data_IF_551589770413
#
_entry.id   IF_551589770413
#
_cell.length_a   1.000
_cell.length_b   1.000
_cell.length_c   1.000
_cell.angle_alpha   90.00
_cell.angle_beta   90.00
_cell.angle_gamma   90.00
#
_symmetry.space_group_name_H-M   'P 1'
#
loop_
_entity.id
_entity.type
_entity.pdbx_description
1 polymer ?
#
# COMPACT_ATOMS: atom_id res chain seq x y z
N UNK A 1 -4.63 50.21 -48.78
CA UNK A 1 -3.86 50.73 -47.45
C UNK A 1 -4.46 50.62 -46.02
N UNK A 2 -5.72 50.53 -45.91
CA UNK A 2 -7.13 50.40 -44.94
C UNK A 2 -6.92 49.00 -44.73
N UNK A 3 -7.04 48.41 -45.59
CA UNK A 3 -7.35 46.69 -45.26
C UNK A 3 -6.16 46.16 -44.76
N UNK A 4 -4.79 46.55 -44.99
CA UNK A 4 -3.52 46.03 -44.56
C UNK A 4 -3.41 46.16 -42.56
N UNK A 5 -4.24 47.82 -42.42
CA UNK A 5 -3.75 47.98 -41.21
C UNK A 5 -4.64 47.54 -40.42
N UNK A 6 -5.87 47.02 -40.69
CA UNK A 6 -7.28 46.36 -39.91
C UNK A 6 -6.65 45.17 -39.45
N UNK A 7 -6.25 44.31 -40.96
CA UNK A 7 -5.61 43.06 -40.23
C UNK A 7 -4.52 42.87 -39.31
N UNK A 8 -3.52 43.54 -39.36
CA UNK A 8 -2.27 44.00 -38.59
C UNK A 8 -2.70 44.29 -37.27
N UNK A 9 -3.61 45.23 -37.16
CA UNK A 9 -4.50 45.54 -35.81
C UNK A 9 -5.57 44.21 -35.25
N UNK A 10 -6.08 43.52 -36.07
CA UNK A 10 -6.50 42.65 -35.33
C UNK A 10 -5.78 41.62 -35.05
N UNK A 11 -4.59 40.81 -35.84
CA UNK A 11 -3.90 40.09 -35.74
C UNK A 11 -3.34 40.61 -34.32
N UNK A 12 -2.77 41.87 -33.84
CA UNK A 12 -1.98 42.16 -32.29
C UNK A 12 -3.04 42.25 -31.81
N UNK A 13 -4.41 42.36 -31.83
CA UNK A 13 -5.83 41.70 -30.60
C UNK A 13 -5.40 40.29 -30.37
N UNK A 14 -5.69 39.71 -31.33
CA UNK A 14 -5.72 38.26 -31.13
C UNK A 14 -4.21 37.58 -30.75
N UNK A 15 -3.33 37.91 -30.99
CA UNK A 15 -2.07 37.74 -29.85
C UNK A 15 -2.30 38.31 -28.50
N UNK A 16 -2.57 39.06 -28.28
CA UNK A 16 -2.71 39.76 -26.22
C UNK A 16 -4.08 38.93 -25.95
N UNK A 17 -4.86 38.60 -26.74
CA UNK A 17 -5.90 38.16 -25.85
C UNK A 17 -5.47 36.41 -25.88
N UNK A 18 -4.87 36.16 -26.62
CA UNK A 18 -4.00 34.51 -26.39
C UNK A 18 -3.19 34.74 -24.99
N UNK A 19 -2.35 35.70 -25.09
CA UNK A 19 -1.35 35.65 -24.12
C UNK A 19 -2.46 35.67 -22.59
N UNK A 20 -3.24 36.69 -22.73
CA UNK A 20 -4.49 36.77 -21.62
C UNK A 20 -4.99 35.55 -20.98
N UNK A 21 -5.08 34.54 -22.19
CA UNK A 21 -5.58 33.25 -21.62
C UNK A 21 -4.95 32.35 -21.32
N UNK A 22 -3.41 32.59 -21.93
CA UNK A 22 -2.63 31.52 -21.12
C UNK A 22 -1.72 31.99 -19.98
N UNK A 23 -1.55 33.14 -19.29
CA UNK A 23 -2.11 33.55 -18.14
C UNK A 23 -2.50 33.17 -17.18
N UNK A 24 -3.95 33.34 -17.57
CA UNK A 24 -4.93 32.38 -16.74
C UNK A 24 -5.05 31.00 -16.54
N UNK A 25 -4.32 30.41 -17.67
CA UNK A 25 -3.74 28.75 -17.14
C UNK A 25 -2.87 28.56 -16.22
N UNK A 26 -1.96 29.01 -15.71
CA UNK A 26 -1.12 29.09 -14.87
C UNK A 26 -1.73 29.32 -13.01
N UNK A 27 -2.61 28.40 -13.05
CA UNK A 27 -3.10 28.16 -11.95
C UNK A 27 -1.40 28.03 -10.48
N UNK A 28 -0.78 28.42 -10.19
CA UNK A 28 -0.01 28.11 -8.78
C UNK A 28 -1.15 27.79 -7.68
N UNK A 29 -0.59 26.32 -7.67
CA UNK A 29 -1.15 25.87 -6.90
C UNK A 29 -0.29 26.00 -5.23
N UNK A 30 -0.56 26.60 -4.52
CA UNK A 30 -0.17 26.90 -2.95
C UNK A 30 -0.09 25.31 -2.62
N UNK A 31 0.68 24.52 -2.07
CA UNK A 31 0.67 23.83 -1.46
C UNK A 31 0.29 24.01 0.30
N UNK A 32 -0.52 24.00 0.62
CA UNK A 32 -0.31 24.51 2.25
C UNK A 32 0.28 22.94 3.58
N UNK A 33 1.40 23.89 4.05
CA UNK A 33 1.91 22.58 4.75
C UNK A 33 0.91 21.75 6.18
N UNK A 34 1.09 20.73 5.78
CA UNK A 34 -0.14 19.87 6.30
C UNK A 34 -0.36 20.04 8.06
N UNK A 35 -1.73 19.67 8.90
CA UNK A 35 -1.87 20.40 9.92
C UNK A 35 -0.75 19.43 10.94
N UNK A 36 -0.37 18.38 10.18
CA UNK A 36 0.54 17.18 10.89
C UNK A 36 1.08 16.71 10.14
N UNK A 37 2.62 17.67 9.97
CA UNK A 37 3.56 16.92 8.78
C UNK A 37 4.30 15.62 9.31
N UNK A 38 4.02 15.04 8.61
CA UNK A 38 4.85 13.77 9.65
C UNK A 38 6.03 13.78 8.73
N UNK A 39 7.39 13.14 9.58
CA UNK A 39 8.70 13.22 8.94
C UNK A 39 8.97 11.97 7.96
N UNK A 40 9.80 11.84 6.85
CA UNK A 40 9.72 11.24 6.13
C UNK A 40 9.69 9.99 6.30
N UNK A 41 10.30 9.57 7.54
CA UNK A 41 10.47 8.04 7.74
C UNK A 41 8.81 7.67 8.56
N UNK A 42 8.42 8.52 9.04
CA UNK A 42 7.09 8.23 9.79
C UNK A 42 5.85 8.30 7.97
N UNK A 43 6.38 8.79 7.13
CA UNK A 43 5.18 8.77 6.07
C UNK A 43 5.88 7.42 5.43
N UNK A 44 7.63 7.02 5.55
CA UNK A 44 7.67 5.35 4.70
C UNK A 44 7.02 4.39 5.50
N UNK A 45 7.12 4.70 6.99
CA UNK A 45 6.31 3.80 7.86
C UNK A 45 4.47 3.68 7.90
N UNK A 46 3.92 4.94 7.48
CA UNK A 46 2.49 4.65 7.32
C UNK A 46 2.24 3.82 5.61
N UNK A 47 3.33 4.23 4.81
CA UNK A 47 3.06 3.77 3.14
C UNK A 47 3.24 2.18 3.60
N UNK A 48 4.37 1.85 4.17
CA UNK A 48 4.60 0.72 4.02
C UNK A 48 3.73 -0.24 5.16
N UNK A 49 2.83 0.13 6.23
CA UNK A 49 1.57 -0.51 6.79
C UNK A 49 -0.01 -0.90 5.99
N UNK A 50 -0.04 0.88 4.98
CA UNK A 50 -1.31 1.30 4.09
C UNK A 50 -0.81 -0.76 3.41
N UNK A 51 0.21 0.06 2.44
CA UNK A 51 0.42 -1.26 1.30
C UNK A 51 0.40 -2.68 1.84
N UNK A 52 0.70 -3.24 3.01
CA UNK A 52 0.74 -4.34 3.91
C UNK A 52 -1.09 -4.64 3.95
N UNK A 53 -1.89 -4.08 4.09
CA UNK A 53 -2.89 -3.80 4.37
C UNK A 53 -3.71 -3.93 3.14
N UNK A 54 -3.29 -3.10 1.88
CA UNK A 54 -3.91 -3.33 0.81
C UNK A 54 -3.60 -5.07 -0.07
N UNK A 55 -2.18 -5.45 0.16
CA UNK A 55 -2.19 -6.75 0.05
C UNK A 55 -2.57 -7.65 0.44
N UNK A 56 -2.90 -7.78 1.91
CA UNK A 56 -4.02 -8.74 2.29
C UNK A 56 -5.22 -8.99 1.32
N UNK A 57 -5.53 -7.47 1.31
CA UNK A 57 -6.98 -7.17 0.85
C UNK A 57 -7.11 -7.43 -0.95
N UNK A 58 -5.78 -7.81 -1.60
CA UNK A 58 -5.65 -8.09 -2.84
C UNK A 58 -5.69 -9.59 -2.91
N UNK A 59 -5.04 -10.26 -2.12
CA UNK A 59 -5.46 -11.87 -1.32
C UNK A 59 -6.28 -12.21 -0.58
N UNK A 60 -7.49 -11.44 -0.95
CA UNK A 60 -8.58 -11.83 -0.32
C UNK A 60 -8.48 -12.16 1.34
N UNK A 61 -7.33 -11.86 1.80
CA UNK A 61 -7.42 -12.71 3.58
C UNK A 61 -8.81 -11.83 4.34
N UNK A 62 -9.34 -10.88 4.03
CA UNK A 62 -10.69 -10.59 4.95
C UNK A 62 -11.61 -11.14 4.00
N UNK A 63 -11.99 -11.89 3.27
CA UNK A 63 -12.86 -12.82 2.64
C UNK A 63 -12.56 -14.04 3.17
N UNK A 64 -11.46 -14.63 3.56
CA UNK A 64 -11.03 -16.04 3.54
C UNK A 64 -10.90 -16.40 4.91
N UNK A 65 -9.98 -15.48 5.85
CA UNK A 65 -10.00 -15.44 7.32
C UNK A 65 -11.01 -14.90 8.02
N UNK A 66 -11.82 -15.95 8.52
CA UNK A 66 -12.88 -15.57 9.55
C UNK A 66 -12.58 -14.33 11.10
N UNK A 67 -11.52 -14.55 11.17
CA UNK A 67 -10.85 -13.49 12.02
C UNK A 67 -10.74 -12.30 11.50
N UNK A 68 -10.02 -12.20 10.33
CA UNK A 68 -9.62 -11.15 9.67
C UNK A 68 -11.21 -10.28 9.01
N UNK A 69 -12.48 -11.24 8.91
CA UNK A 69 -13.30 -10.89 8.22
C UNK A 69 -14.13 -9.98 9.06
N UNK A 70 -14.23 -10.65 10.31
CA UNK A 70 -14.73 -10.07 11.68
C UNK A 70 -14.28 -8.64 11.82
N UNK A 71 -12.78 -8.63 12.13
CA UNK A 71 -12.55 -7.44 12.31
C UNK A 71 -12.34 -6.28 11.29
N UNK A 72 -12.18 -6.66 9.80
CA UNK A 72 -12.54 -5.68 8.91
C UNK A 72 -11.36 -4.96 8.84
N UNK A 73 -11.18 -4.71 7.21
CA UNK A 73 -10.01 -3.90 6.89
C UNK A 73 -10.17 -2.69 7.47
N UNK A 74 -10.63 -1.92 7.06
CA UNK A 74 -11.42 -0.55 7.91
C UNK A 74 -10.74 -0.48 9.67
N UNK A 75 -10.77 -1.29 10.58
CA UNK A 75 -10.00 -1.09 11.84
C UNK A 75 -8.64 -1.00 11.55
N UNK A 76 -8.01 -1.82 10.78
CA UNK A 76 -6.74 -1.78 10.44
C UNK A 76 -6.41 -0.11 10.21
N UNK A 77 -6.85 -0.01 8.92
CA UNK A 77 -6.99 1.26 8.39
C UNK A 77 -6.85 2.49 9.80
N UNK A 78 -7.85 2.02 10.56
CA UNK A 78 -8.07 3.23 11.97
C UNK A 78 -6.75 3.11 12.65
N UNK A 79 -5.80 1.99 12.76
CA UNK A 79 -5.18 1.31 13.65
C UNK A 79 -3.70 2.18 13.26
N UNK A 80 -3.66 2.35 12.35
CA UNK A 80 -2.70 2.74 11.46
C UNK A 80 -2.86 4.45 11.37
N UNK A 81 -3.82 4.86 11.70
CA UNK A 81 -4.39 6.31 11.42
C UNK A 81 -4.24 7.12 12.70
N UNK A 82 -4.83 6.28 14.33
CA UNK A 82 -4.70 6.12 15.45
C UNK A 82 -2.83 6.08 16.39
N UNK A 83 -1.97 4.99 15.77
CA UNK A 83 -0.83 5.00 15.27
C UNK A 83 0.47 6.46 15.25
N UNK A 84 -0.03 7.02 14.05
CA UNK A 84 0.52 7.98 13.92
C UNK A 84 -0.39 9.26 14.04
N UNK A 85 -0.94 9.22 15.00
CA UNK A 85 -1.72 10.41 15.37
C UNK A 85 -2.15 11.17 13.73
N UNK A 86 -2.43 10.84 12.98
CA UNK A 86 -3.08 11.28 11.35
C UNK A 86 -4.81 10.88 11.50
N UNK A 87 -5.11 11.17 10.37
CA UNK A 87 -6.55 10.71 9.52
C UNK A 87 -6.86 11.25 8.09
N UNK A 88 -7.32 10.47 7.55
CA UNK A 88 -7.44 10.53 5.77
C UNK A 88 -6.99 11.97 4.90
N UNK A 89 -7.61 13.25 6.34
CA UNK A 89 -7.25 14.30 5.32
C UNK A 89 -6.01 14.49 5.97
N UNK A 90 -5.66 14.45 6.69
CA UNK A 90 -4.24 15.06 7.08
C UNK A 90 -2.95 13.87 6.43
N UNK A 91 -3.03 12.51 5.67
CA UNK A 91 -2.38 11.76 5.08
C UNK A 91 -2.76 12.02 3.76
N UNK A 92 -3.40 12.77 2.96
CA UNK A 92 -3.94 13.41 1.90
C UNK A 92 -2.56 14.76 1.69
N UNK A 93 -2.66 16.01 2.65
CA UNK A 93 -2.37 16.96 2.87
C UNK A 93 -0.24 16.56 2.73
N UNK A 94 -0.05 15.53 3.37
CA UNK A 94 1.09 15.06 3.34
C UNK A 94 1.72 14.59 2.37
N UNK A 95 0.59 13.61 1.49
CA UNK A 95 1.12 13.25 0.14
C UNK A 95 1.66 14.52 -0.52
N UNK A 96 0.57 15.35 -0.54
CA UNK A 96 0.56 16.57 -1.78
C UNK A 96 1.81 17.43 -1.24
N UNK A 97 2.10 17.79 0.36
CA UNK A 97 3.10 18.48 0.63
C UNK A 97 4.83 17.73 0.07
N UNK A 98 4.18 16.18 0.22
CA UNK A 98 5.80 15.49 -0.44
C UNK A 98 5.44 15.36 -2.12
N UNK A 99 4.39 15.54 -2.73
CA UNK A 99 4.71 15.60 -3.90
C UNK A 99 5.19 17.50 -4.10
N UNK A 100 5.31 17.81 -3.96
CA UNK A 100 5.93 18.86 -4.89
C UNK A 100 7.75 18.68 -4.66
N UNK A 101 8.32 18.08 -3.73
CA UNK A 101 9.31 17.99 -3.52
C UNK A 101 10.16 16.16 -3.84
N UNK A 102 10.30 16.17 -5.21
CA UNK A 102 9.97 14.81 -5.87
C UNK A 102 10.95 13.90 -5.32
N UNK A 103 12.60 14.53 -5.14
CA UNK A 103 13.31 13.67 -4.66
C UNK A 103 13.15 13.14 -2.91
N UNK A 104 12.82 14.19 -2.57
CA UNK A 104 12.66 13.45 -1.15
C UNK A 104 11.26 12.11 -1.03
N UNK A 105 10.07 12.44 -2.09
CA UNK A 105 9.07 11.83 -2.36
C UNK A 105 9.81 10.68 -2.64
N UNK A 106 10.11 10.19 -3.33
CA UNK A 106 11.12 8.77 -4.09
C UNK A 106 11.51 8.15 -3.18
N UNK A 107 12.32 9.17 -1.87
CA UNK A 107 13.13 8.63 -0.79
C UNK A 107 12.32 8.05 0.26
N UNK A 108 11.07 8.62 0.36
CA UNK A 108 10.65 7.91 1.52
C UNK A 108 9.68 6.68 0.45
N UNK A 109 9.35 6.66 -0.59
CA UNK A 109 8.60 4.93 -0.99
C UNK A 109 9.74 4.20 -1.03
N UNK A 110 11.14 4.77 -1.29
CA UNK A 110 11.89 3.82 -1.42
C UNK A 110 12.46 3.03 -0.20
N UNK A 111 12.33 3.59 0.56
CA UNK A 111 12.42 3.54 1.77
C UNK A 111 11.39 2.33 2.43
N UNK A 112 10.00 3.17 2.49
CA UNK A 112 8.95 2.20 2.52
C UNK A 112 8.72 0.51 1.71
N UNK A 113 9.14 0.62 0.47
CA UNK A 113 9.70 -0.60 0.32
C UNK A 113 10.89 -1.47 0.46
N UNK A 114 11.82 -1.05 0.91
CA UNK A 114 13.13 -1.46 1.49
C UNK A 114 12.30 -2.12 3.25
N UNK A 115 11.94 -1.24 4.11
CA UNK A 115 10.85 -1.86 4.99
C UNK A 115 10.13 -3.05 4.93
N UNK A 116 9.15 -2.97 3.81
CA UNK A 116 8.30 -4.05 3.49
C UNK A 116 9.08 -5.27 3.18
N UNK A 117 10.17 -4.97 2.43
CA UNK A 117 11.22 -6.32 2.01
C UNK A 117 11.64 -6.95 3.27
N UNK A 118 12.34 -5.82 4.03
CA UNK A 118 13.05 -6.58 5.15
C UNK A 118 11.96 -7.35 6.18
N UNK A 119 10.74 -6.77 6.26
CA UNK A 119 9.84 -7.59 7.13
C UNK A 119 9.60 -8.94 6.47
N UNK A 120 9.29 -9.10 4.78
CA UNK A 120 9.26 -10.32 4.18
C UNK A 120 10.41 -11.25 4.71
N UNK A 121 11.62 -10.64 4.35
CA UNK A 121 12.53 -11.69 4.75
C UNK A 121 12.41 -11.74 6.22
N UNK A 122 12.39 -11.00 7.06
CA UNK A 122 12.60 -11.55 8.30
C UNK A 122 11.11 -12.77 8.59
N UNK A 123 9.64 -12.55 8.29
CA UNK A 123 8.92 -13.76 7.93
C UNK A 123 9.26 -15.34 7.63
N UNK A 124 10.02 -15.03 6.30
CA UNK A 124 10.57 -16.34 5.85
C UNK A 124 12.00 -17.13 6.61
N UNK A 125 12.94 -16.16 7.29
CA UNK A 125 13.49 -16.46 8.00
C UNK A 125 12.85 -17.48 9.25
N UNK A 126 12.03 -16.74 9.74
CA UNK A 126 11.26 -17.19 10.73
C UNK A 126 10.52 -19.09 10.72
N UNK A 127 10.22 -18.75 9.62
CA UNK A 127 9.16 -19.46 8.85
C UNK A 127 10.24 -21.00 8.56
N UNK A 128 11.61 -21.07 8.28
CA UNK A 128 13.06 -21.77 7.75
C UNK A 128 13.39 -22.62 9.32
N UNK A 129 13.64 -21.30 10.21
CA UNK A 129 13.90 -21.78 11.58
C UNK A 129 12.70 -22.48 12.26
N UNK A 130 11.31 -22.19 11.89
CA UNK A 130 10.21 -23.06 12.34
C UNK A 130 10.37 -24.79 12.01
N UNK A 131 10.73 -24.27 10.71
CA UNK A 131 10.40 -25.87 10.22
C UNK A 131 11.95 -26.51 10.54
N UNK A 132 13.20 -26.28 10.54
CA UNK A 132 13.96 -26.94 11.11
C UNK A 132 13.91 -27.25 12.64
N UNK A 133 13.62 -26.26 13.18
CA UNK A 133 12.85 -26.87 14.70
C UNK A 133 12.33 -28.14 15.44
N UNK A 134 11.08 -27.94 14.23
CA UNK A 134 10.24 -29.30 14.30
C UNK A 134 10.65 -30.91 13.71
N UNK A 135 10.79 -31.66 15.07
CA UNK A 135 11.13 -32.63 15.00
C UNK A 135 10.74 -33.95 14.51
N UNK A 136 11.43 -34.50 13.33
CA UNK A 136 11.10 -35.55 12.49
C UNK A 136 10.12 -36.40 13.03
N UNK A 137 10.14 -36.41 14.37
CA UNK A 137 9.53 -37.83 15.41
C UNK A 137 7.94 -37.73 14.88
N UNK A 138 7.26 -36.77 14.30
CA UNK A 138 6.26 -36.26 14.41
C UNK A 138 5.53 -36.70 13.42
N UNK A 139 6.07 -37.02 12.19
CA UNK A 139 5.40 -37.75 10.91
C UNK A 139 5.65 -39.20 11.06
N UNK A 140 6.44 -39.66 11.68
CA UNK A 140 6.70 -41.36 11.62
C UNK A 140 5.88 -41.94 12.95
N UNK A 141 4.74 -41.35 13.01
CA UNK A 141 3.71 -42.18 13.79
C UNK A 141 2.42 -42.34 12.60
N UNK A 142 3.06 -42.77 11.64
CA UNK A 142 2.19 -43.08 10.62
C UNK A 142 1.83 -44.43 10.56
N UNK A 143 0.58 -44.68 11.34
CA UNK A 143 -0.20 -45.78 11.39
C UNK A 143 -0.11 -46.85 10.55
N UNK A 144 0.53 -48.11 11.07
CA UNK A 144 0.82 -48.87 10.15
C UNK A 144 -0.63 -49.83 9.32
N UNK A 145 -0.34 -49.87 7.69
CA UNK A 145 -1.14 -50.21 6.83
C UNK A 145 -2.14 -51.57 6.80
N UNK A 146 -1.05 -52.14 7.60
CA UNK A 146 -1.81 -53.82 7.91
C UNK A 146 -2.16 -54.28 8.98
N UNK A 147 -2.51 -52.81 9.78
CA UNK A 147 -3.10 -53.24 11.87
C UNK A 147 -4.85 -53.69 11.17
N UNK A 148 -5.17 -53.20 9.76
CA UNK A 148 -6.94 -53.62 9.69
C UNK A 148 -6.89 -55.06 9.10
N UNK A 149 -7.05 -56.15 9.59
CA UNK A 149 -7.34 -57.08 8.84
C UNK A 149 -6.58 -58.68 9.66
N UNK A 150 -6.51 -58.94 10.78
CA UNK A 150 -6.77 -60.27 11.31
C UNK A 150 -7.70 -60.51 11.92
N UNK A 151 -9.37 -60.39 12.21
CA UNK A 151 -10.10 -61.06 13.29
C UNK A 151 -10.43 -61.78 12.13
N UNK A 152 -10.28 -63.22 12.36
CA UNK A 152 -11.21 -64.65 11.78
C UNK A 152 -12.58 -64.04 11.72
N UNK A 153 -13.27 -65.08 10.62
CA UNK A 153 -14.45 -65.46 10.15
C UNK A 153 -14.39 -66.52 10.93
N UNK A 154 -15.54 -66.92 11.82
CA UNK A 154 -16.00 -68.48 12.44
C UNK A 154 -16.79 -68.96 11.25
N UNK A 155 -15.94 -70.08 11.01
CA UNK A 155 -16.15 -71.07 10.17
C UNK A 155 -17.91 -71.94 10.83
N UNK A 156 -18.40 -72.33 9.90
CA UNK A 156 -19.83 -73.09 9.96
C UNK A 156 -20.24 -73.87 10.80
N UNK A 157 -21.07 -73.94 11.92
CA UNK A 157 -22.28 -75.41 11.97
C UNK A 157 -23.61 -74.57 11.78
#
# INVERSE_FOLDING_TARGET
>A
MVLQKFIHTFARAAAIMALVVLAVGCKYRYIEKPERLLSESEMADVICELTYIDMLQERGAFQRDSTLARIGRHTFIEGVYKKYGINKKILRQNNEYYSEHNRRYIAIYAEAMNRLKTKADQYERKQEEKLEKRPESQDAKKIDPWSVGLEAAPQQN
#
